data_IF_095487866791
#
_entry.id   IF_095487866791
#
_cell.length_a   1.000
_cell.length_b   1.000
_cell.length_c   1.000
_cell.angle_alpha   90.00
_cell.angle_beta   90.00
_cell.angle_gamma   90.00
#
_symmetry.space_group_name_H-M   'P 1'
#
loop_
_entity.id
_entity.type
_entity.pdbx_description
1 polymer ?
#
# COMPACT_ATOMS: atom_id res chain seq x y z
N UNK A 1 -10.17 -17.39 9.90
CA UNK A 1 -8.74 -16.64 10.38
C UNK A 1 -8.10 -18.28 8.70
N UNK A 2 -8.86 -18.01 7.45
CA UNK A 2 -8.36 -18.52 6.56
C UNK A 2 -8.63 -18.00 5.19
N UNK A 3 -9.32 -17.39 4.72
CA UNK A 3 -9.37 -16.01 3.84
C UNK A 3 -8.99 -15.39 3.47
N UNK A 4 -7.90 -14.61 4.91
CA UNK A 4 -7.05 -13.71 4.92
C UNK A 4 -5.27 -14.14 4.40
N UNK A 5 -5.31 -15.72 4.23
CA UNK A 5 -4.05 -15.69 3.99
C UNK A 5 -4.04 -16.20 2.14
N UNK A 6 -5.13 -16.23 1.76
CA UNK A 6 -5.10 -16.05 -0.01
C UNK A 6 -5.57 -14.58 -0.36
N UNK A 7 -5.49 -13.79 0.56
CA UNK A 7 -5.38 -12.52 -0.31
C UNK A 7 -3.86 -11.72 -0.20
N UNK A 8 -2.84 -12.39 -0.03
CA UNK A 8 -1.65 -11.47 0.25
C UNK A 8 -1.34 -10.70 1.23
N UNK A 9 -2.31 -11.08 2.23
CA UNK A 9 -2.19 -9.99 3.60
C UNK A 9 -1.06 -10.76 4.80
N UNK A 10 -0.56 -11.57 4.02
CA UNK A 10 0.09 -12.82 5.15
C UNK A 10 1.44 -12.38 5.40
N UNK A 11 2.23 -11.37 4.35
CA UNK A 11 3.06 -11.43 3.93
C UNK A 11 3.98 -10.09 5.16
N UNK A 12 3.68 -9.74 6.24
CA UNK A 12 4.04 -8.74 6.94
C UNK A 12 3.85 -9.56 8.47
N UNK A 13 5.37 -9.77 8.79
CA UNK A 13 5.22 -10.21 10.61
C UNK A 13 4.95 -9.08 11.53
N UNK A 14 5.00 -9.12 12.55
CA UNK A 14 4.24 -8.79 13.75
C UNK A 14 5.12 -7.35 13.67
N UNK A 15 6.68 -7.43 13.99
CA UNK A 15 7.46 -6.56 13.52
C UNK A 15 7.52 -5.68 12.59
N UNK A 16 7.72 -5.80 11.54
CA UNK A 16 7.03 -4.98 10.06
C UNK A 16 5.61 -4.52 10.54
N UNK A 17 4.46 -4.76 10.82
CA UNK A 17 3.52 -3.87 10.99
C UNK A 17 4.16 -2.96 12.40
N UNK A 18 4.66 -3.30 13.39
CA UNK A 18 5.30 -2.05 14.49
C UNK A 18 5.95 -1.22 13.77
N UNK A 19 6.87 -1.36 12.70
CA UNK A 19 7.84 -0.18 12.06
C UNK A 19 7.05 0.16 11.11
N UNK A 20 5.63 0.27 10.44
CA UNK A 20 4.67 1.34 9.92
C UNK A 20 4.02 1.59 10.81
N UNK A 21 3.59 1.23 12.03
CA UNK A 21 2.80 2.14 13.24
C UNK A 21 3.44 3.49 13.61
N UNK A 22 5.15 3.33 13.78
CA UNK A 22 5.60 4.40 14.03
C UNK A 22 5.46 5.46 13.26
N UNK A 23 5.66 5.08 11.85
CA UNK A 23 5.77 6.27 10.99
C UNK A 23 7.05 6.57 10.75
N UNK A 24 8.02 5.50 11.31
CA UNK A 24 9.41 5.54 10.38
C UNK A 24 9.76 5.47 8.59
N UNK A 25 9.94 6.54 8.52
CA UNK A 25 10.27 6.23 6.49
C UNK A 25 11.69 6.57 6.38
N UNK A 26 12.15 6.10 5.34
CA UNK A 26 13.08 6.42 4.67
C UNK A 26 13.35 7.66 3.66
N UNK A 27 14.45 8.41 3.75
CA UNK A 27 14.35 9.71 3.22
C UNK A 27 14.82 9.23 1.62
N UNK A 28 13.82 9.27 0.93
CA UNK A 28 14.78 8.57 -0.93
C UNK A 28 15.04 9.92 -1.09
N UNK A 29 15.04 11.33 -1.00
CA UNK A 29 15.74 12.49 -1.51
C UNK A 29 17.16 12.38 -1.87
N UNK A 30 17.54 11.53 -0.76
CA UNK A 30 19.16 11.02 -0.96
C UNK A 30 19.75 10.17 -2.24
N UNK A 31 18.83 9.64 -2.46
CA UNK A 31 18.92 8.45 -3.26
C UNK A 31 19.22 8.84 -4.65
N UNK A 32 18.41 10.23 -4.67
CA UNK A 32 18.71 11.34 -5.98
C UNK A 32 20.04 12.23 -5.69
N UNK A 33 20.28 12.41 -4.88
CA UNK A 33 21.24 13.75 -4.27
C UNK A 33 22.61 13.18 -4.44
N UNK A 34 22.72 11.69 -3.43
CA UNK A 34 24.07 11.18 -3.18
C UNK A 34 24.17 10.26 -4.22
N UNK A 35 23.33 9.25 -4.76
CA UNK A 35 23.44 8.18 -5.64
C UNK A 35 23.31 8.60 -7.02
N UNK A 36 22.57 9.36 -7.36
CA UNK A 36 22.49 9.97 -8.87
C UNK A 36 21.12 8.83 -9.26
N UNK A 37 20.42 8.45 -8.44
CA UNK A 37 19.31 7.41 -8.74
C UNK A 37 17.91 8.63 -9.44
N UNK A 38 17.62 7.78 -10.66
CA UNK A 38 16.55 8.46 -11.47
C UNK A 38 15.58 7.34 -11.50
N UNK A 39 14.82 7.71 -11.08
CA UNK A 39 13.79 6.50 -11.33
C UNK A 39 13.07 6.81 -12.80
N UNK A 40 12.90 5.28 -13.67
CA UNK A 40 12.36 5.46 -14.81
C UNK A 40 10.55 5.74 -14.91
N UNK A 41 9.94 5.57 -13.84
CA UNK A 41 8.66 5.98 -13.84
C UNK A 41 8.78 6.32 -12.45
N UNK A 42 7.08 7.24 -12.36
CA UNK A 42 6.72 7.58 -11.18
C UNK A 42 6.45 6.30 -9.94
N UNK A 43 5.91 6.74 -9.11
CA UNK A 43 5.36 6.35 -7.59
C UNK A 43 3.68 5.60 -8.28
N UNK A 44 2.89 6.46 -8.74
CA UNK A 44 1.91 6.24 -9.49
C UNK A 44 1.61 4.98 -10.06
N UNK A 45 2.49 5.53 -11.36
CA UNK A 45 2.53 4.23 -12.72
C UNK A 45 2.88 3.30 -12.42
N UNK A 46 4.57 3.06 -11.47
CA UNK A 46 4.81 1.83 -11.05
C UNK A 46 3.82 1.12 -10.23
N UNK A 47 2.64 1.77 -9.44
CA UNK A 47 1.71 1.18 -8.77
C UNK A 47 0.52 0.66 -9.35
N UNK A 48 0.48 1.46 -10.31
CA UNK A 48 -0.72 1.36 -11.15
C UNK A 48 -0.29 -0.09 -12.29
N UNK A 49 1.18 -0.16 -12.91
CA UNK A 49 1.25 -1.39 -13.07
C UNK A 49 1.14 -2.75 -12.54
N UNK A 50 1.60 -2.49 -11.01
CA UNK A 50 1.95 -3.58 -10.64
C UNK A 50 0.19 -4.15 -9.92
N UNK A 51 -0.72 -3.30 -10.05
CA UNK A 51 -2.21 -3.30 -9.11
C UNK A 51 -2.63 -4.20 -10.51
N UNK A 52 -2.05 -3.80 -12.14
CA UNK A 52 -2.73 -4.60 -13.11
C UNK A 52 -2.04 -5.93 -13.31
N UNK A 53 -1.14 -6.19 -12.89
CA UNK A 53 -0.40 -7.46 -12.57
C UNK A 53 -0.83 -8.43 -11.75
N UNK A 54 -1.29 -7.66 -10.44
CA UNK A 54 -2.18 -8.63 -9.85
C UNK A 54 -3.44 -9.35 -10.08
N UNK A 55 -4.17 -8.80 -10.65
CA UNK A 55 -5.49 -9.17 -11.55
C UNK A 55 -6.49 -8.32 -10.83
N UNK A 56 -8.04 -8.60 -10.75
CA UNK A 56 -8.95 -8.10 -10.24
C UNK A 56 -9.58 -8.33 -8.28
N UNK A 57 -8.13 -8.79 -8.14
CA UNK A 57 -8.64 -8.94 -6.25
C UNK A 57 -10.37 -9.91 -6.13
N UNK A 58 -10.13 -10.29 -5.10
CA UNK A 58 -11.50 -10.94 -4.32
C UNK A 58 -12.67 -10.25 -4.71
N UNK A 59 -12.39 -8.69 -4.27
CA UNK A 59 -13.57 -7.56 -3.88
C UNK A 59 -14.09 -6.28 -5.32
N UNK A 60 -15.04 -6.30 -5.83
CA UNK A 60 -15.13 -4.62 -6.65
C UNK A 60 -14.39 -3.65 -6.28
N UNK A 61 -13.47 -2.88 -6.81
CA UNK A 61 -13.03 -1.37 -6.05
C UNK A 61 -14.16 -0.71 -5.83
N UNK A 62 -15.14 -0.40 -6.37
CA UNK A 62 -15.83 0.57 -5.94
C UNK A 62 -16.60 -0.03 -4.49
N UNK A 63 -16.64 -0.84 -3.99
CA UNK A 63 -17.30 -1.52 -3.08
C UNK A 63 -16.27 -1.50 -1.93
N UNK A 64 -15.07 -1.87 -2.07
CA UNK A 64 -14.06 -1.62 -1.11
C UNK A 64 -13.83 0.47 -0.84
N UNK A 65 -13.76 1.19 -2.01
CA UNK A 65 -13.75 2.66 -1.96
C UNK A 65 -15.06 3.04 -0.84
N UNK A 66 -16.44 2.81 -1.41
CA UNK A 66 -17.33 3.14 -0.96
C UNK A 66 -17.55 2.79 0.76
N UNK A 67 -16.92 1.82 1.03
CA UNK A 67 -16.51 1.12 2.41
C UNK A 67 -15.88 2.33 3.44
N UNK A 68 -14.73 1.76 3.07
CA UNK A 68 -13.83 3.04 3.46
C UNK A 68 -14.34 4.70 3.64
N UNK A 69 -14.87 4.81 2.53
CA UNK A 69 -15.26 6.72 2.63
C UNK A 69 -16.58 6.41 3.81
N UNK A 70 -17.13 5.76 3.73
CA UNK A 70 -18.11 4.95 4.86
C UNK A 70 -17.49 5.15 6.52
N UNK A 71 -16.67 4.58 6.58
CA UNK A 71 -15.46 4.06 7.59
C UNK A 71 -14.63 5.56 8.43
N UNK A 72 -13.87 6.19 7.24
CA UNK A 72 -13.57 7.94 7.49
C UNK A 72 -14.69 8.76 8.25
N UNK A 73 -16.16 8.43 7.93
CA UNK A 73 -16.79 9.38 8.29
C UNK A 73 -17.29 9.16 9.41
N UNK A 74 -17.38 7.77 10.11
CA UNK A 74 -17.94 7.44 11.18
C UNK A 74 -16.54 7.72 12.16
N UNK A 75 -15.42 7.86 11.90
CA UNK A 75 -13.94 8.06 12.38
C UNK A 75 -14.27 9.64 12.89
N UNK A 76 -14.48 10.47 12.50
CA UNK A 76 -14.45 11.56 12.65
C UNK A 76 -15.62 11.81 13.84
N UNK A 77 -15.23 12.51 14.96
CA UNK A 77 -16.45 13.60 15.82
C UNK A 77 -16.64 14.74 15.10
#
# INVERSE_FOLDING_TARGET
GAALRGAGLGDFSPEQWRMLTHGRVVATDRLRENLGFVPAHGTAETFADYARACGPGLLPPARVGAAIDHLARLRTP
#
